data_IF_370590320327
#
_entry.id   IF_370590320327
#
_cell.length_a   1.000
_cell.length_b   1.000
_cell.length_c   1.000
_cell.angle_alpha   90.00
_cell.angle_beta   90.00
_cell.angle_gamma   90.00
#
_symmetry.space_group_name_H-M   'P 1'
#
loop_
_entity.id
_entity.type
_entity.pdbx_description
1 polymer ?
#
# COMPACT_ATOMS: atom_id res chain seq x y z
N UNK A 1 -14.74 6.35 -3.99
CA UNK A 1 -13.42 6.41 -4.25
C UNK A 1 -13.06 4.16 -4.05
N UNK A 2 -13.74 3.53 -3.49
CA UNK A 2 -13.79 2.32 -3.35
C UNK A 2 -14.57 1.22 -4.74
N UNK A 3 -15.46 1.80 -5.10
CA UNK A 3 -16.05 1.51 -6.23
C UNK A 3 -15.10 1.80 -7.27
N UNK A 4 -14.44 2.88 -7.72
CA UNK A 4 -13.92 2.92 -8.40
C UNK A 4 -12.32 2.54 -8.55
N UNK A 5 -11.56 2.50 -7.71
CA UNK A 5 -10.40 1.66 -7.06
C UNK A 5 -11.10 0.07 -8.07
N UNK A 6 -11.43 -0.67 -7.41
CA UNK A 6 -12.33 -1.70 -7.63
C UNK A 6 -12.35 -2.26 -9.05
N UNK A 7 -13.07 -0.84 -9.83
CA UNK A 7 -13.22 -0.72 -11.31
C UNK A 7 -11.68 -0.70 -11.86
N UNK A 8 -10.82 -0.05 -11.43
CA UNK A 8 -9.60 0.55 -12.54
C UNK A 8 -8.74 -0.69 -12.50
N UNK A 9 -8.74 -1.64 -11.03
CA UNK A 9 -7.85 -3.09 -10.94
C UNK A 9 -8.74 -3.92 -11.81
N UNK A 10 -9.87 -3.97 -12.59
CA UNK A 10 -10.64 -5.11 -12.98
C UNK A 10 -9.74 -4.65 -14.85
N UNK A 11 -10.20 -3.84 -15.12
CA UNK A 11 -9.70 -2.44 -16.13
C UNK A 11 -8.16 -3.02 -15.96
N UNK A 12 -7.26 -3.21 -15.37
CA UNK A 12 -5.73 -3.47 -15.31
C UNK A 12 -5.51 -4.89 -15.65
N UNK A 13 -6.25 -6.29 -15.36
CA UNK A 13 -6.27 -6.59 -14.80
C UNK A 13 -6.41 -7.49 -16.63
N UNK A 14 -7.67 -6.97 -16.97
CA UNK A 14 -8.20 -7.16 -18.65
C UNK A 14 -6.96 -6.80 -19.48
N UNK A 15 -6.44 -5.39 -19.27
CA UNK A 15 -5.96 -4.69 -20.36
C UNK A 15 -4.60 -5.04 -20.07
N UNK A 16 -3.88 -5.61 -18.74
CA UNK A 16 -2.75 -6.36 -18.90
C UNK A 16 -2.82 -7.86 -19.09
N UNK A 17 -3.63 -8.21 -19.51
CA UNK A 17 -3.43 -9.52 -19.99
C UNK A 17 -3.90 -10.62 -18.92
N UNK A 18 -3.59 -10.78 -17.94
CA UNK A 18 -2.91 -11.57 -16.76
C UNK A 18 -4.40 -11.92 -16.20
N UNK A 19 -5.94 -11.16 -16.50
CA UNK A 19 -7.26 -11.15 -15.77
C UNK A 19 -8.48 -11.50 -16.79
N UNK A 20 -7.74 -11.45 -18.19
CA UNK A 20 -8.57 -11.35 -19.78
C UNK A 20 -9.61 -12.68 -19.17
N UNK A 21 -9.57 -13.83 -19.28
CA UNK A 21 -10.67 -14.50 -18.88
C UNK A 21 -11.77 -14.89 -17.75
N UNK A 22 -11.28 -13.53 -16.95
CA UNK A 22 -11.84 -13.70 -15.50
C UNK A 22 -13.50 -13.10 -16.16
N UNK A 23 -14.25 -14.38 -15.42
CA UNK A 23 -16.04 -13.72 -15.45
C UNK A 23 -16.31 -13.90 -13.89
N UNK A 24 -15.93 -12.85 -13.20
CA UNK A 24 -16.52 -13.16 -11.70
C UNK A 24 -17.64 -12.11 -11.64
N UNK A 25 -18.85 -12.61 -10.66
CA UNK A 25 -19.38 -11.71 -10.56
C UNK A 25 -19.16 -10.60 -9.00
N UNK A 26 -20.03 -10.01 -8.69
CA UNK A 26 -19.94 -8.96 -7.82
C UNK A 26 -19.54 -9.98 -5.98
N UNK A 27 -20.47 -10.95 -6.37
CA UNK A 27 -19.88 -11.56 -4.65
C UNK A 27 -18.68 -12.02 -4.98
N UNK A 28 -17.76 -12.29 -5.86
CA UNK A 28 -16.61 -12.93 -6.21
C UNK A 28 -15.37 -11.93 -6.01
N UNK A 29 -16.15 -10.98 -6.49
CA UNK A 29 -15.08 -9.60 -6.79
C UNK A 29 -15.14 -9.43 -5.14
N UNK A 30 -16.17 -8.88 -4.23
CA UNK A 30 -16.25 -8.92 -2.88
C UNK A 30 -15.33 -10.01 -1.95
N UNK A 31 -15.67 -10.83 -2.83
CA UNK A 31 -14.41 -12.27 -2.24
C UNK A 31 -13.35 -12.00 -2.49
N UNK A 32 -12.69 -11.19 -2.71
CA UNK A 32 -11.16 -11.16 -3.87
C UNK A 32 -10.84 -12.27 -4.44
N UNK A 33 -11.63 -13.02 -5.23
CA UNK A 33 -11.81 -14.34 -6.03
C UNK A 33 -10.65 -13.95 -7.87
N UNK A 34 -10.18 -12.59 -7.80
CA UNK A 34 -9.52 -11.80 -8.44
C UNK A 34 -8.02 -12.39 -9.04
N UNK A 35 -6.94 -12.35 -9.73
CA UNK A 35 -5.99 -12.93 -9.78
C UNK A 35 -5.20 -11.49 -8.99
N UNK A 36 -4.19 -11.60 -8.45
CA UNK A 36 -3.24 -10.67 -7.80
C UNK A 36 -3.83 -10.03 -6.63
N UNK A 37 -3.28 -8.62 -6.22
CA UNK A 37 -3.81 -7.69 -5.30
C UNK A 37 -3.60 -6.64 -5.22
N UNK A 38 -4.36 -5.69 -4.99
CA UNK A 38 -4.05 -4.17 -4.52
C UNK A 38 -3.57 -3.63 -3.20
N UNK A 39 -2.93 -3.92 -2.57
CA UNK A 39 -1.86 -3.34 -1.42
C UNK A 39 -2.05 -1.88 -1.74
N UNK A 40 -2.38 -1.27 -0.46
CA UNK A 40 -1.97 -0.04 -0.32
C UNK A 40 -0.77 0.31 0.95
N UNK A 41 0.22 1.57 0.82
CA UNK A 41 0.43 2.51 1.92
C UNK A 41 -0.57 2.40 3.50
N UNK A 42 -0.31 1.84 4.36
CA UNK A 42 -0.90 2.48 5.61
C UNK A 42 -2.01 0.85 5.73
N UNK A 43 -1.56 -0.10 5.08
CA UNK A 43 -2.30 -1.18 5.35
C UNK A 43 -1.79 -2.51 5.60
N UNK A 44 -2.61 -3.65 6.16
CA UNK A 44 -1.99 -4.59 7.04
C UNK A 44 -0.05 -4.88 6.57
N UNK A 45 -0.49 -5.29 4.57
CA UNK A 45 0.12 -5.56 4.03
C UNK A 45 1.46 -4.64 4.08
N UNK A 46 1.72 -3.14 3.70
CA UNK A 46 1.95 -2.53 3.26
C UNK A 46 1.65 -1.35 4.73
N UNK A 47 2.06 -1.57 5.96
CA UNK A 47 1.70 -0.17 7.25
C UNK A 47 2.67 0.62 6.85
N UNK A 48 3.68 0.88 6.22
CA UNK A 48 4.62 2.50 6.31
C UNK A 48 3.55 3.82 5.32
N UNK A 49 3.13 4.05 5.69
CA UNK A 49 2.84 5.39 5.18
C UNK A 49 3.77 6.43 4.05
N UNK A 50 4.52 6.19 4.85
CA UNK A 50 5.70 7.71 3.65
C UNK A 50 6.06 6.75 2.63
N UNK A 51 5.62 5.05 1.58
CA UNK A 51 5.74 4.91 0.89
C UNK A 51 4.58 6.06 -0.46
N UNK A 52 3.82 6.65 0.35
CA UNK A 52 2.92 6.81 -0.48
C UNK A 52 3.82 8.48 -1.09
N UNK A 53 5.27 8.73 -0.72
CA UNK A 53 5.69 10.15 -1.06
C UNK A 53 6.41 9.63 -2.30
N UNK A 54 7.00 8.34 -2.68
CA UNK A 54 7.89 8.24 -3.85
C UNK A 54 6.92 7.59 -4.95
N UNK A 55 5.82 7.13 -4.32
CA UNK A 55 4.50 6.34 -5.42
C UNK A 55 3.52 7.93 -5.79
N UNK A 56 3.75 9.33 -5.34
CA UNK A 56 3.09 10.42 -6.05
C UNK A 56 4.10 10.96 -6.83
N UNK A 57 4.98 10.85 -6.15
CA UNK A 57 6.16 11.61 -7.30
C UNK A 57 6.58 10.61 -8.38
N UNK A 58 6.09 9.59 -8.59
CA UNK A 58 6.53 8.10 -9.47
C UNK A 58 5.11 8.91 -10.81
N UNK A 59 4.30 9.06 -9.97
CA UNK A 59 3.04 9.56 -10.78
C UNK A 59 2.70 10.68 -11.22
N UNK A 60 3.45 12.18 -10.44
CA UNK A 60 3.55 13.17 -10.58
C UNK A 60 1.63 13.62 -9.99
N UNK A 61 1.19 12.93 -9.24
CA UNK A 61 0.03 12.87 -8.55
C UNK A 61 -0.68 14.70 -8.21
N UNK A 62 0.07 14.79 -7.77
CA UNK A 62 0.13 16.47 -7.38
C UNK A 62 -0.41 16.93 -8.64
N UNK A 63 0.13 16.92 -9.76
CA UNK A 63 0.19 17.68 -10.84
C UNK A 63 -0.91 17.12 -11.72
N UNK A 64 -1.00 15.40 -11.71
CA UNK A 64 -1.75 14.98 -12.78
C UNK A 64 -3.40 14.98 -12.69
N UNK A 65 -3.76 14.61 -11.22
CA UNK A 65 -4.18 14.51 -10.43
C UNK A 65 -5.51 15.17 -9.63
N UNK A 66 -4.52 16.00 -9.30
CA UNK A 66 -4.68 17.30 -8.10
C UNK A 66 -5.10 16.62 -6.54
N UNK A 67 -4.30 15.71 -6.18
CA UNK A 67 -4.38 14.80 -4.84
C UNK A 67 -2.88 14.99 -4.31
N UNK A 68 -3.20 15.85 -3.28
CA UNK A 68 -1.86 16.09 -2.06
C UNK A 68 -1.98 15.02 -1.29
N UNK A 69 -0.56 15.36 -0.54
CA UNK A 69 -0.23 14.56 1.03
C UNK A 69 0.19 15.67 2.01
N UNK A 70 -0.64 15.15 2.91
CA UNK A 70 -0.61 16.21 4.42
C UNK A 70 1.07 15.86 4.73
N UNK A 71 1.49 16.03 5.81
CA UNK A 71 2.55 16.19 6.74
C UNK A 71 2.42 14.33 7.03
N UNK A 72 1.66 14.16 7.63
CA UNK A 72 0.98 12.72 7.81
C UNK A 72 0.71 11.56 6.93
N UNK A 73 1.24 12.08 5.47
CA UNK A 73 0.68 11.38 4.30
C UNK A 73 -0.95 11.03 4.73
N UNK A 74 -2.20 11.45 5.32
CA UNK A 74 -3.51 11.76 4.51
C UNK A 74 -3.26 12.22 3.07
N UNK A 75 -4.63 11.78 2.10
CA UNK A 75 -4.63 12.36 0.98
C UNK A 75 -5.62 13.48 1.04
N UNK A 76 -5.59 14.32 -0.11
CA UNK A 76 -6.66 15.53 0.17
C UNK A 76 -6.96 15.45 -1.31
N UNK A 77 -7.85 15.51 -1.88
CA UNK A 77 -9.16 15.17 -1.19
C UNK A 77 -9.45 13.83 -0.14
N UNK A 78 -10.29 13.53 0.15
CA UNK A 78 -10.11 12.53 1.49
C UNK A 78 -11.03 11.27 0.90
N UNK A 79 -11.19 11.29 0.07
CA UNK A 79 -12.18 10.37 -0.67
C UNK A 79 -10.91 9.46 -1.72
N UNK A 80 -10.04 10.29 -1.93
CA UNK A 80 -8.52 9.50 -2.56
C UNK A 80 -8.42 8.45 -1.95
N UNK A 81 -7.84 7.31 -2.70
CA UNK A 81 -7.27 5.92 -2.80
C UNK A 81 -6.11 6.36 -3.72
N UNK A 82 -4.99 5.14 -3.30
CA UNK A 82 -3.31 5.06 -3.65
C UNK A 82 -3.11 4.13 -3.18
N UNK A 83 -2.94 3.29 -4.29
CA UNK A 83 -2.14 1.86 -4.02
C UNK A 83 -1.09 1.18 -5.62
N UNK A 84 -1.23 -0.21 -5.17
CA UNK A 84 -0.15 -0.74 -6.44
C UNK A 84 -1.46 -1.81 -6.70
N UNK A 85 -1.11 -2.74 -7.76
CA UNK A 85 -1.61 -3.15 -8.37
C UNK A 85 -0.63 -4.70 -8.90
N UNK A 86 -0.56 -5.88 -8.20
CA UNK A 86 0.33 -6.96 -8.18
C UNK A 86 -0.38 -8.06 -8.62
N UNK A 87 0.58 -8.59 -10.31
CA UNK A 87 0.04 -9.49 -11.13
C UNK A 87 0.61 -10.66 -11.29
N UNK A 88 1.53 -10.88 -10.05
CA UNK A 88 2.03 -12.50 -9.55
C UNK A 88 1.27 -12.74 -9.43
N UNK A 89 1.26 -14.44 -9.82
CA UNK A 89 0.01 -15.81 -9.45
C UNK A 89 -0.09 -16.02 -8.05
N UNK A 90 1.51 -15.80 -7.36
CA UNK A 90 1.62 -16.31 -5.95
C UNK A 90 1.23 -15.00 -5.24
N UNK A 91 0.98 -14.14 -5.95
CA UNK A 91 0.07 -13.05 -5.26
C UNK A 91 -1.13 -12.85 -4.21
N UNK A 92 -0.85 -12.50 -2.37
CA UNK A 92 -1.61 -12.85 -1.74
C UNK A 92 -2.04 -11.63 -1.02
N UNK A 93 -2.72 -11.54 -0.53
CA UNK A 93 -2.94 -10.71 1.12
C UNK A 93 -2.15 -11.14 2.23
N UNK A 94 -1.85 -10.38 2.90
CA UNK A 94 -0.61 -10.71 4.36
C UNK A 94 -0.98 -9.21 5.24
N UNK A 95 -0.67 -9.85 6.87
CA UNK A 95 -0.38 -8.85 7.29
C UNK A 95 1.05 -8.83 7.78
N UNK A 96 2.39 -8.00 7.56
CA UNK A 96 3.31 -7.85 8.26
C UNK A 96 3.54 -8.27 10.03
N UNK A 97 2.51 -8.12 10.37
CA UNK A 97 2.60 -8.27 12.07
C UNK A 97 3.24 -7.17 12.80
N UNK A 98 3.84 -8.21 13.76
CA UNK A 98 5.01 -7.39 14.75
C UNK A 98 6.61 -7.72 14.35
N UNK A 99 7.14 -6.64 14.46
CA UNK A 99 8.67 -6.25 14.00
C UNK A 99 9.52 -6.14 15.30
N UNK A 100 10.71 -6.74 14.70
CA UNK A 100 11.48 -6.76 15.64
C UNK A 100 12.59 -5.93 15.56
N UNK A 101 13.38 -4.74 16.53
CA UNK A 101 14.84 -4.00 16.45
C UNK A 101 15.56 -3.86 15.06
N UNK A 102 15.38 -5.28 15.27
CA UNK A 102 16.75 -5.47 14.10
C UNK A 102 16.38 -5.42 12.48
N UNK A 103 14.89 -5.57 12.38
CA UNK A 103 14.09 -6.00 11.17
C UNK A 103 14.24 -4.28 10.83
N UNK A 104 13.80 -3.31 12.45
CA UNK A 104 13.63 -1.74 11.98
C UNK A 104 14.80 -1.51 11.50
N UNK A 105 15.96 -1.45 11.86
CA UNK A 105 17.31 -0.62 11.52
C UNK A 105 17.95 -1.50 10.24
N UNK A 106 16.97 -2.88 9.72
CA UNK A 106 17.63 -3.00 8.65
C UNK A 106 16.76 -1.83 7.25
N UNK A 107 15.51 -1.88 7.87
CA UNK A 107 14.47 -1.20 6.78
C UNK A 107 14.94 0.41 7.10
N UNK A 108 15.35 0.72 8.22
CA UNK A 108 16.15 2.00 8.15
C UNK A 108 17.07 2.17 6.77
N UNK A 109 18.06 1.65 7.47
CA UNK A 109 19.05 1.83 6.59
C UNK A 109 19.01 1.40 4.91
N UNK A 110 17.79 0.60 4.70
CA UNK A 110 17.45 0.50 3.60
C UNK A 110 17.13 1.35 2.66
N UNK A 111 15.81 2.47 3.52
CA UNK A 111 14.88 3.30 3.36
C UNK A 111 15.72 4.95 2.83
N UNK A 112 16.94 4.23 4.11
CA UNK A 112 17.68 6.26 3.73
C UNK A 112 17.10 6.79 5.08
N UNK A 113 16.33 6.25 5.55
CA UNK A 113 15.45 7.29 7.16
C UNK A 113 15.93 7.10 8.02
N UNK A 114 16.19 7.53 8.66
CA UNK A 114 16.54 7.80 10.62
C UNK A 114 15.68 6.96 11.20
N UNK A 115 16.31 5.88 12.04
CA UNK A 115 16.05 5.37 13.22
C UNK A 115 14.20 5.70 13.94
N UNK A 116 14.57 6.60 14.23
CA UNK A 116 13.34 7.43 15.15
C UNK A 116 12.27 7.88 14.14
N UNK A 117 12.55 7.90 13.21
CA UNK A 117 11.49 8.40 12.05
C UNK A 117 10.97 6.99 11.53
N UNK A 118 11.56 6.06 11.77
CA UNK A 118 10.75 4.60 10.98
C UNK A 118 9.68 3.94 11.91
N UNK A 119 10.49 4.15 13.27
CA UNK A 119 10.19 3.54 14.66
C UNK A 119 8.84 4.60 14.73
N UNK A 120 8.61 5.87 14.62
CA UNK A 120 7.35 6.38 14.99
C UNK A 120 6.23 5.79 13.86
N UNK A 121 6.60 5.94 12.38
CA UNK A 121 6.12 5.70 11.10
C UNK A 121 5.15 4.06 11.60
N UNK A 122 5.74 2.90 11.91
CA UNK A 122 5.85 1.41 12.34
C UNK A 122 5.13 1.22 13.66
N UNK A 123 4.98 2.46 14.52
CA UNK A 123 4.60 2.29 16.15
C UNK A 123 3.94 1.06 15.98
N UNK A 124 2.83 0.93 15.32
CA UNK A 124 1.80 -0.20 15.84
C UNK A 124 2.37 -1.38 15.77
N UNK A 125 3.51 -1.30 14.79
CA UNK A 125 3.68 -2.79 14.84
C UNK A 125 5.14 -3.53 15.43
N UNK A 126 5.58 -2.50 16.17
CA UNK A 126 7.15 -2.61 16.99
C UNK A 126 6.65 -3.80 17.76
N UNK A 127 7.49 -5.04 17.91
CA UNK A 127 7.41 -5.84 19.23
C UNK A 127 8.21 -5.33 20.58
N UNK A 128 8.54 -4.03 20.40
CA UNK A 128 9.21 -3.61 21.49
C UNK A 128 9.32 -1.88 21.81
N UNK A 129 9.54 -1.51 22.85
CA UNK A 129 9.64 -0.03 23.08
C UNK A 129 11.01 0.78 22.77
N UNK A 130 10.70 1.96 21.76
CA UNK A 130 11.72 2.79 21.32
C UNK A 130 12.70 3.06 22.28
N UNK A 131 11.52 3.71 23.58
CA UNK A 131 11.93 4.41 23.95
C UNK A 131 12.62 3.76 25.99
N UNK A 132 12.48 2.53 25.79
CA UNK A 132 12.75 1.35 26.47
C UNK A 132 14.30 1.22 26.70
N UNK A 133 15.13 2.09 27.67
CA UNK A 133 16.16 1.74 27.91
C UNK A 133 16.98 0.84 28.07
#
# INVERSE_FOLDING_TARGET
AEGLAELMHQRARVEWGYGKDENLSYAELAREKYRGIRPAPGYPALPDHTEKRPLFDLLSAEKDAGITLTENFAMYPAASVSGFYFSHPQSKYFAVGMISRDQVEDYSRRKGLDLRTVERWLSPNLNYDPDAA
#
